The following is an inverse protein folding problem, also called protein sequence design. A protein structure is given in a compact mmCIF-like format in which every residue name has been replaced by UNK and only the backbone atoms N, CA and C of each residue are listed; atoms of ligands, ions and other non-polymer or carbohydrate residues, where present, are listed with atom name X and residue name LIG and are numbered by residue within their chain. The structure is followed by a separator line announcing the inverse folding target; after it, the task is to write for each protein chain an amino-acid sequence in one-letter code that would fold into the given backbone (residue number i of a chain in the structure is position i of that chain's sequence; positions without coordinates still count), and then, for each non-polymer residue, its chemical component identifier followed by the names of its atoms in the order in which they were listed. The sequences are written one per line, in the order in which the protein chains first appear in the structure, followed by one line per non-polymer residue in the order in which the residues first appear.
data_IF_284423527267
#
_entry.id   IF_284423527267
#
_cell.length_a   1.000
_cell.length_b   1.000
_cell.length_c   1.000
_cell.angle_alpha   90.00
_cell.angle_beta   90.00
_cell.angle_gamma   90.00
#
_symmetry.space_group_name_H-M   'P 1'
#
loop_
_entity.id
_entity.type
_entity.pdbx_description
1 polymer ?
#
# COMPACT_ATOMS: atom_id res chain seq x y z
N UNK A 1 33.76 17.90 18.22
CA UNK A 1 32.30 17.19 19.29
C UNK A 1 31.73 16.83 18.37
N UNK A 2 31.77 15.84 17.72
CA UNK A 2 31.09 14.74 17.20
C UNK A 2 30.94 15.24 15.97
N UNK A 3 31.30 15.01 14.77
CA UNK A 3 30.88 14.30 13.57
C UNK A 3 30.24 13.29 13.79
N UNK A 4 28.62 12.94 13.88
CA UNK A 4 27.95 12.29 13.72
C UNK A 4 28.39 11.25 12.44
N UNK A 5 29.18 10.18 12.38
CA UNK A 5 29.01 9.30 11.26
C UNK A 5 27.39 8.81 10.46
N UNK A 6 27.50 9.92 9.74
CA UNK A 6 25.89 8.73 8.75
C UNK A 6 26.21 7.36 8.14
N UNK A 7 25.44 6.53 8.96
CA UNK A 7 25.89 5.55 8.28
C UNK A 7 25.22 6.15 6.35
N UNK A 8 25.99 6.33 5.27
CA UNK A 8 25.68 6.32 4.85
C UNK A 8 24.88 5.04 3.41
N UNK A 9 23.96 4.10 4.74
CA UNK A 9 23.04 3.18 4.37
C UNK A 9 22.06 4.20 3.12
N UNK A 10 22.08 3.51 1.79
CA UNK A 10 22.16 4.51 0.87
C UNK A 10 20.05 4.55 1.07
N UNK A 11 19.90 5.79 1.36
CA UNK A 11 18.28 5.54 2.48
C UNK A 11 17.40 5.69 0.61
N UNK A 12 16.66 4.56 0.92
CA UNK A 12 15.29 4.35 -0.04
C UNK A 12 13.95 5.12 0.19
N UNK A 13 14.09 6.12 -1.42
CA UNK A 13 12.40 7.45 -1.40
C UNK A 13 11.74 6.45 -2.08
N UNK A 14 10.49 5.81 -1.49
CA UNK A 14 9.40 5.82 -2.35
C UNK A 14 8.76 7.19 -2.67
N UNK A 15 9.19 7.65 -4.37
CA UNK A 15 8.31 9.08 -4.52
C UNK A 15 6.84 8.92 -5.17
N UNK A 16 6.70 7.66 -5.30
CA UNK A 16 4.86 7.46 -5.64
C UNK A 16 4.74 5.86 -5.93
N UNK A 17 3.39 5.65 -6.02
CA UNK A 17 2.94 4.72 -5.84
C UNK A 17 1.51 4.41 -6.70
N UNK A 18 1.85 3.58 -7.74
CA UNK A 18 0.61 3.22 -8.30
C UNK A 18 -0.22 1.84 -8.68
N UNK A 19 -1.55 1.37 -8.61
CA UNK A 19 -2.02 -0.10 -8.80
C UNK A 19 -3.93 0.12 -8.59
N UNK A 20 -3.70 -1.38 -9.19
CA UNK A 20 -5.33 -1.37 -8.96
C UNK A 20 -5.41 -2.32 -7.21
N UNK A 21 -6.18 -1.86 -6.72
CA UNK A 21 -6.35 -2.94 -5.41
C UNK A 21 -8.06 -3.10 -5.36
N UNK A 22 -8.05 -4.21 -4.82
CA UNK A 22 -9.42 -4.60 -4.16
C UNK A 22 -10.69 -3.33 -3.65
N UNK A 23 -11.32 -3.96 -4.35
CA UNK A 23 -12.56 -2.96 -3.80
C UNK A 23 -12.33 -1.43 -3.99
N UNK A 24 -11.74 -0.81 -4.88
CA UNK A 24 -10.93 0.93 -4.70
C UNK A 24 -10.57 1.24 -6.22
N UNK A 25 -11.48 2.16 -6.94
CA UNK A 25 -11.15 2.36 -8.28
C UNK A 25 -9.98 3.24 -8.20
N UNK A 26 -9.30 3.97 -7.09
CA UNK A 26 -8.22 5.12 -7.03
C UNK A 26 -7.83 5.02 -5.61
N UNK A 27 -6.27 5.53 -5.72
CA UNK A 27 -5.66 5.51 -4.49
C UNK A 27 -6.41 5.93 -3.22
N UNK A 28 -7.23 7.35 -3.32
CA UNK A 28 -7.69 7.81 -2.48
C UNK A 28 -8.67 6.72 -1.50
N UNK A 29 -9.76 6.01 -2.22
CA UNK A 29 -10.60 5.19 -2.23
C UNK A 29 -9.93 3.96 -1.50
N UNK A 30 -9.00 3.29 -1.51
CA UNK A 30 -8.06 2.39 -1.33
C UNK A 30 -7.58 2.78 0.38
N UNK A 31 -6.95 4.58 0.77
CA UNK A 31 -6.57 5.04 1.81
C UNK A 31 -7.59 5.04 2.55
N UNK A 32 -8.88 5.78 2.25
CA UNK A 32 -10.03 5.39 3.24
C UNK A 32 -10.04 4.09 3.48
N UNK A 33 -10.35 2.96 2.64
CA UNK A 33 -10.49 1.44 3.22
C UNK A 33 -9.44 0.72 4.23
N UNK A 34 -8.01 1.36 3.65
CA UNK A 34 -7.26 0.87 4.84
C UNK A 34 -7.46 1.82 5.89
N UNK A 35 -7.62 3.16 6.08
CA UNK A 35 -7.30 3.29 7.92
C UNK A 35 -8.65 2.86 8.31
N UNK A 36 -9.90 2.81 7.61
CA UNK A 36 -10.91 2.58 8.35
C UNK A 36 -11.33 0.81 8.65
N UNK A 37 -10.22 -0.01 8.32
CA UNK A 37 -10.14 -0.98 8.31
C UNK A 37 -11.43 -1.65 7.72
N UNK A 38 -12.14 -1.57 6.67
CA UNK A 38 -13.08 -2.58 5.73
C UNK A 38 -12.14 -3.79 5.25
N UNK A 39 -13.33 -4.63 5.55
CA UNK A 39 -12.70 -5.80 4.89
C UNK A 39 -12.92 -5.76 2.88
N UNK A 40 -11.40 -5.82 2.42
CA UNK A 40 -11.33 -5.79 0.94
C UNK A 40 -10.80 -7.18 0.46
N UNK A 41 -11.59 -8.33 1.07
CA UNK A 41 -11.36 -9.81 0.51
C UNK A 41 -12.68 -10.42 0.32
N UNK A 42 -12.52 -11.15 -0.36
CA UNK A 42 -13.75 -12.04 -1.13
C UNK A 42 -13.79 -13.60 -1.48
N UNK A 43 -14.74 -14.08 -1.35
CA UNK A 43 -14.58 -15.40 -1.51
C UNK A 43 -15.33 -16.18 -2.25
N UNK A 44 -16.28 -15.39 -2.93
CA UNK A 44 -16.89 -15.10 -4.24
C UNK A 44 -15.82 -16.47 -5.94
N UNK A 45 -16.68 -16.86 -6.66
CA UNK A 45 -16.42 -17.01 -7.57
C UNK A 45 -15.84 -16.06 -8.69
N UNK A 46 -15.88 -15.28 -8.15
CA UNK A 46 -15.25 -13.97 -9.38
C UNK A 46 -13.95 -14.08 -10.16
N UNK A 47 -12.99 -15.36 -9.72
CA UNK A 47 -11.84 -15.70 -10.09
C UNK A 47 -12.36 -17.32 -11.32
N UNK A 48 -12.66 -17.83 -10.55
CA UNK A 48 -13.00 -19.61 -10.89
C UNK A 48 -14.64 -19.85 -10.31
N UNK A 49 -15.61 -20.71 -11.01
CA UNK A 49 -16.78 -21.02 -10.75
C UNK A 49 -16.15 -22.46 -9.82
N UNK A 50 -16.96 -22.34 -8.72
CA UNK A 50 -16.72 -23.52 -7.48
C UNK A 50 -17.61 -24.46 -7.93
#
# INVERSE_FOLDING_TARGET
FFNQMKSDEEEIVVSGISGRYPESDNIEEFWHNLINGYDLYSADDRRWPV
#
